data_IF_023749427486
#
_entry.id   IF_023749427486
#
_cell.length_a   1.000
_cell.length_b   1.000
_cell.length_c   1.000
_cell.angle_alpha   90.00
_cell.angle_beta   90.00
_cell.angle_gamma   90.00
#
_symmetry.space_group_name_H-M   'P 1'
#
loop_
_entity.id
_entity.type
_entity.pdbx_description
1 polymer ?
#
# COMPACT_ATOMS: atom_id res chain seq x y z
N UNK A 1 32.16 -6.53 -6.23
CA UNK A 1 31.29 -6.61 -5.35
C UNK A 1 30.45 -5.38 -5.37
N UNK A 2 29.30 -6.29 -6.37
CA UNK A 2 28.08 -4.96 -7.09
C UNK A 2 27.46 -4.20 -5.88
N UNK A 3 27.77 -3.11 -5.11
CA UNK A 3 26.89 -2.59 -4.17
C UNK A 3 25.65 -1.95 -5.16
N UNK A 4 24.33 -2.24 -4.73
CA UNK A 4 23.12 -2.36 -4.46
C UNK A 4 22.59 -0.97 -3.64
N UNK A 5 22.75 -0.06 -4.47
CA UNK A 5 22.17 1.58 -4.02
C UNK A 5 20.92 1.05 -3.80
N UNK A 6 20.28 0.47 -2.54
CA UNK A 6 19.06 1.16 -2.45
C UNK A 6 18.75 2.20 -2.60
N UNK A 7 17.54 2.53 -3.57
CA UNK A 7 16.88 4.00 -4.02
C UNK A 7 15.99 3.96 -2.40
N UNK A 8 16.49 4.99 -1.95
CA UNK A 8 16.19 5.55 -0.67
C UNK A 8 14.38 5.84 -0.56
N UNK A 9 13.34 5.66 -1.19
CA UNK A 9 12.33 6.64 -1.07
C UNK A 9 11.02 5.65 -1.91
N UNK A 10 11.18 4.19 -1.96
CA UNK A 10 10.20 3.12 -1.76
C UNK A 10 9.38 3.53 -0.61
N UNK A 11 8.51 4.14 -0.47
CA UNK A 11 7.26 4.17 0.57
C UNK A 11 7.01 2.73 0.54
N UNK A 12 6.97 2.13 1.84
CA UNK A 12 6.49 0.69 1.80
C UNK A 12 4.72 1.14 2.50
N UNK A 13 3.76 0.69 0.99
CA UNK A 13 2.70 0.25 1.36
C UNK A 13 2.58 -1.24 1.66
N UNK A 14 1.67 -1.19 2.88
CA UNK A 14 1.10 -2.21 3.95
C UNK A 14 0.09 -2.60 3.74
N UNK A 15 -1.07 -3.60 3.88
CA UNK A 15 -1.69 -4.13 4.16
C UNK A 15 -2.68 -3.30 4.72
N UNK A 16 -2.25 -2.67 5.81
CA UNK A 16 -2.67 -1.44 6.96
C UNK A 16 -2.74 -0.22 6.69
N UNK A 17 -2.15 0.10 5.36
CA UNK A 17 -2.07 1.39 5.29
C UNK A 17 -3.23 2.11 4.54
N UNK A 18 -3.78 3.10 5.06
CA UNK A 18 -5.12 3.97 4.50
C UNK A 18 -5.06 4.57 3.35
N UNK A 19 -6.17 4.17 2.86
CA UNK A 19 -6.31 4.86 1.50
C UNK A 19 -6.42 6.18 1.46
N UNK A 20 -6.68 6.77 2.60
CA UNK A 20 -6.26 8.31 2.69
C UNK A 20 -5.07 8.85 2.69
N UNK A 21 -3.86 7.54 2.95
CA UNK A 21 -2.55 7.85 2.91
C UNK A 21 -2.25 7.67 1.58
N UNK A 22 -2.97 7.14 0.54
CA UNK A 22 -2.66 6.84 -0.88
C UNK A 22 -2.83 8.39 -1.48
N UNK A 23 -3.69 8.92 -1.13
CA UNK A 23 -3.95 10.52 -1.74
C UNK A 23 -2.89 11.23 -0.94
N UNK A 24 -3.23 11.43 0.09
CA UNK A 24 -1.18 12.30 0.43
C UNK A 24 -0.05 12.04 0.10
N UNK A 25 0.26 10.88 -0.13
CA UNK A 25 1.85 10.06 -0.97
C UNK A 25 1.55 10.45 -2.11
N UNK A 26 0.68 9.54 -2.94
CA UNK A 26 0.31 9.75 -4.48
C UNK A 26 -0.27 10.31 -5.18
N UNK A 27 -1.23 11.21 -4.59
CA UNK A 27 -2.46 11.98 -5.35
C UNK A 27 -3.49 11.33 -5.69
N UNK A 28 -3.60 10.14 -5.54
CA UNK A 28 -4.69 9.16 -5.82
C UNK A 28 -5.92 9.47 -5.09
N UNK A 29 -6.86 9.20 -5.42
CA UNK A 29 -8.36 9.34 -4.76
C UNK A 29 -8.87 8.12 -5.49
N UNK A 30 -9.32 7.59 -3.83
CA UNK A 30 -10.17 6.10 -4.42
C UNK A 30 -11.66 6.32 -3.95
N UNK A 31 -12.05 6.38 -4.34
CA UNK A 31 -14.02 6.37 -4.15
C UNK A 31 -13.95 5.36 -3.47
N UNK A 32 -13.21 5.52 -1.92
CA UNK A 32 -13.96 4.36 -1.05
C UNK A 32 -13.48 5.35 0.30
N UNK A 33 -14.27 4.85 1.72
CA UNK A 33 -13.96 5.42 2.72
C UNK A 33 -12.70 5.14 2.64
N UNK A 34 -12.05 6.50 3.46
CA UNK A 34 -11.04 7.20 3.40
C UNK A 34 -10.03 6.55 4.50
N UNK A 35 -10.81 5.51 5.75
CA UNK A 35 -10.13 4.93 6.93
C UNK A 35 -10.14 3.17 6.47
N UNK A 36 -10.56 2.86 5.20
CA UNK A 36 -10.26 1.48 4.88
C UNK A 36 -8.93 0.93 4.13
N UNK A 37 -8.54 -0.13 4.93
CA UNK A 37 -7.62 -0.63 4.76
C UNK A 37 -7.11 -0.78 3.17
N UNK A 38 -5.93 -0.66 2.30
CA UNK A 38 -5.54 -1.05 1.49
C UNK A 38 -5.52 -2.61 0.88
N UNK A 39 -5.56 -3.28 2.08
CA UNK A 39 -5.44 -4.55 1.71
C UNK A 39 -7.05 -4.93 2.00
N UNK A 40 -7.87 -4.19 2.50
CA UNK A 40 -9.04 -4.80 2.32
C UNK A 40 -9.81 -4.34 0.89
N UNK A 41 -9.38 -3.16 0.66
CA UNK A 41 -9.91 -2.28 -0.73
C UNK A 41 -9.44 -3.50 -2.05
N UNK A 42 -8.57 -3.75 -1.84
CA UNK A 42 -7.61 -5.00 -2.94
C UNK A 42 -8.44 -6.29 -2.80
N UNK A 43 -8.45 -6.61 -1.52
CA UNK A 43 -9.43 -7.55 -1.73
C UNK A 43 -11.03 -7.67 -1.42
N UNK A 44 -11.76 -6.64 -1.59
CA UNK A 44 -12.96 -6.26 -1.86
C UNK A 44 -13.10 -6.50 -3.53
N UNK A 45 -11.79 -5.49 -4.19
CA UNK A 45 -11.81 -5.43 -5.12
C UNK A 45 -11.61 -6.67 -6.17
N UNK A 46 -10.96 -7.54 -5.68
CA UNK A 46 -10.91 -8.86 -6.39
C UNK A 46 -9.74 -9.34 -6.45
N UNK A 47 -8.20 -8.37 -5.79
CA UNK A 47 -7.38 -8.38 -6.03
C UNK A 47 -6.47 -9.25 -4.92
N UNK A 48 -6.59 -10.99 -4.27
CA UNK A 48 -6.13 -11.25 -3.39
C UNK A 48 -5.08 -11.39 -3.06
N UNK A 49 -4.53 -11.91 -4.22
CA UNK A 49 -2.84 -11.63 -4.91
C UNK A 49 -2.06 -10.78 -4.61
N UNK A 50 -2.58 -9.63 -4.78
CA UNK A 50 -1.83 -8.43 -4.53
C UNK A 50 -1.87 -8.44 -3.35
N UNK A 51 -2.58 -8.51 -2.30
CA UNK A 51 -2.68 -8.58 -0.69
C UNK A 51 -1.44 -9.50 -0.30
N UNK A 52 -1.57 -10.64 -0.73
CA UNK A 52 -0.81 -11.60 -0.41
C UNK A 52 1.04 -11.19 -0.33
N UNK A 53 0.58 -10.47 -1.75
CA UNK A 53 2.18 -9.59 -2.49
C UNK A 53 2.83 -8.91 -1.38
N UNK A 54 1.92 -7.80 -0.74
CA UNK A 54 2.11 -6.88 0.29
C UNK A 54 2.36 -7.08 1.78
N UNK A 55 3.42 -6.21 1.97
CA UNK A 55 3.79 -6.39 3.50
C UNK A 55 2.78 -6.30 4.83
N UNK A 56 3.22 -7.33 5.58
CA UNK A 56 2.03 -7.09 6.80
C UNK A 56 2.71 -6.20 7.48
N UNK A 57 2.35 -4.45 7.93
CA UNK A 57 2.81 -3.55 8.29
C UNK A 57 2.16 -4.05 10.04
N UNK A 58 3.10 -3.93 10.88
CA UNK A 58 2.56 -3.39 11.94
C UNK A 58 2.79 -2.01 12.43
N UNK A 59 1.71 -1.42 12.52
CA UNK A 59 2.05 0.17 12.59
C UNK A 59 3.14 0.55 13.57
#
# INVERSE_FOLDING_TARGET
MRKVKKDKNQIILTRNTKVSELKELYGIELSVDPNTKLGDYLREGGFPSLVDMMVEGDK
#
